data_IF_420317620805
#
_entry.id   IF_420317620805
#
_cell.length_a   1.000
_cell.length_b   1.000
_cell.length_c   1.000
_cell.angle_alpha   90.00
_cell.angle_beta   90.00
_cell.angle_gamma   90.00
#
_symmetry.space_group_name_H-M   'P 1'
#
loop_
_entity.id
_entity.type
_entity.pdbx_description
1 polymer ?
#
# COMPACT_ATOMS: atom_id res chain seq x y z
N UNK A 1 8.38 15.31 29.11
CA UNK A 1 7.17 14.47 29.14
C UNK A 1 7.29 13.12 28.26
N UNK A 2 6.73 11.69 28.89
CA UNK A 2 7.23 10.47 28.30
C UNK A 2 5.34 10.00 28.83
N UNK A 3 5.11 10.01 27.39
CA UNK A 3 3.27 9.44 27.23
C UNK A 3 3.60 7.87 26.74
N UNK A 4 3.21 6.73 27.63
CA UNK A 4 3.26 5.83 27.51
C UNK A 4 2.07 5.20 26.99
N UNK A 5 1.80 4.29 26.18
CA UNK A 5 0.41 3.42 25.49
C UNK A 5 0.97 1.53 25.86
N UNK A 6 0.48 0.84 26.55
CA UNK A 6 0.52 -0.29 26.59
C UNK A 6 -1.12 -1.35 26.75
N UNK A 7 -0.81 -2.39 26.97
CA UNK A 7 -1.99 -3.30 26.70
C UNK A 7 -3.02 -3.19 27.55
N UNK A 8 -2.91 -2.73 29.26
CA UNK A 8 -3.44 -3.19 30.03
C UNK A 8 -4.23 -2.11 30.72
N UNK A 9 -4.89 -1.37 30.07
CA UNK A 9 -5.96 -0.33 30.62
C UNK A 9 -6.52 0.49 29.27
N UNK A 10 -7.61 -0.01 29.04
CA UNK A 10 -8.76 0.84 27.84
C UNK A 10 -7.78 1.67 27.11
N UNK A 11 -6.65 0.67 26.25
CA UNK A 11 -5.45 1.54 25.60
C UNK A 11 -5.66 2.25 24.60
N UNK A 12 -6.36 2.79 24.32
CA UNK A 12 -6.39 4.11 22.84
C UNK A 12 -6.52 5.25 23.24
N UNK A 13 -6.10 6.08 22.79
CA UNK A 13 -6.76 7.44 22.62
C UNK A 13 -7.91 8.09 21.69
N UNK A 14 -9.09 8.19 21.86
CA UNK A 14 -9.94 9.07 21.48
C UNK A 14 -9.47 10.03 20.67
N UNK A 15 -10.31 10.38 19.79
CA UNK A 15 -10.22 11.94 18.85
C UNK A 15 -11.53 12.60 19.76
N UNK A 16 -11.80 14.08 19.91
CA UNK A 16 -13.16 14.67 20.79
C UNK A 16 -14.22 14.13 20.66
N UNK A 17 -14.94 13.92 19.12
CA UNK A 17 -16.15 13.16 18.91
C UNK A 17 -15.67 11.74 19.06
N UNK A 18 -14.89 11.06 19.79
CA UNK A 18 -15.05 9.57 19.56
C UNK A 18 -15.28 8.56 18.30
N UNK A 19 -15.04 9.69 17.29
CA UNK A 19 -15.18 8.79 16.34
C UNK A 19 -14.14 7.94 15.41
N UNK A 20 -13.05 8.26 16.46
CA UNK A 20 -11.98 7.65 15.73
C UNK A 20 -11.16 7.10 16.72
N UNK A 21 -10.19 6.47 17.26
CA UNK A 21 -9.15 5.82 18.22
C UNK A 21 -7.41 5.87 17.18
N UNK A 22 -6.78 5.71 18.25
CA UNK A 22 -5.55 5.27 18.30
C UNK A 22 -4.53 4.68 19.20
N UNK A 23 -3.83 3.76 18.86
CA UNK A 23 -2.82 3.29 20.06
C UNK A 23 -2.78 1.15 19.31
N UNK A 24 -2.70 0.23 20.31
CA UNK A 24 -2.58 -0.58 20.00
C UNK A 24 -3.84 -1.47 19.91
N UNK A 25 -3.89 -2.20 17.74
CA UNK A 25 -5.27 -2.88 17.82
C UNK A 25 -4.70 -4.62 17.51
N UNK A 26 -5.53 -5.34 17.98
CA UNK A 26 -5.14 -6.43 18.38
C UNK A 26 -5.80 -7.28 16.67
N UNK A 27 -4.98 -8.06 16.24
CA UNK A 27 -5.57 -9.09 15.21
C UNK A 27 -5.70 -9.96 15.18
N UNK A 28 -6.67 -10.62 14.69
CA UNK A 28 -7.73 -11.98 14.40
C UNK A 28 -7.85 -12.96 15.44
N UNK A 29 -7.86 -12.20 16.79
CA UNK A 29 -7.51 -12.77 18.79
C UNK A 29 -6.63 -13.57 18.64
N UNK A 30 -5.03 -13.09 18.19
CA UNK A 30 -3.92 -13.55 18.46
C UNK A 30 -3.00 -12.74 19.36
N UNK A 31 -2.40 -13.36 19.96
CA UNK A 31 -1.03 -11.89 20.27
C UNK A 31 -0.21 -11.04 19.45
N UNK A 32 -0.85 -10.88 18.42
CA UNK A 32 -0.12 -9.86 17.45
C UNK A 32 -1.26 -8.61 17.52
N UNK A 33 -0.63 -7.73 17.43
CA UNK A 33 -1.18 -5.91 17.63
C UNK A 33 -0.72 -5.01 15.82
N UNK A 34 -1.50 -3.88 15.55
CA UNK A 34 -0.54 -2.94 15.25
C UNK A 34 -1.16 -1.66 15.95
N UNK A 35 0.20 -0.67 16.25
CA UNK A 35 0.15 0.21 15.97
C UNK A 35 -1.09 1.07 15.11
N UNK A 36 -1.64 1.49 15.53
CA UNK A 36 -3.24 2.28 14.30
C UNK A 36 -4.18 3.22 14.68
N UNK A 37 -4.49 3.72 14.17
CA UNK A 37 -5.63 4.46 13.81
C UNK A 37 -6.59 3.65 13.44
N UNK A 38 -8.11 3.82 13.80
CA UNK A 38 -9.49 3.14 13.31
C UNK A 38 -10.55 3.97 13.79
N UNK A 39 -11.84 3.80 12.84
CA UNK A 39 -12.99 4.15 13.29
C UNK A 39 -13.38 3.39 14.30
N UNK A 40 -13.77 3.99 15.91
CA UNK A 40 -13.80 3.84 16.80
C UNK A 40 -14.92 3.02 17.13
N UNK A 41 -16.20 3.89 16.58
CA UNK A 41 -17.70 3.26 16.46
C UNK A 41 -18.07 2.85 15.81
N UNK A 42 -17.27 2.33 14.51
CA UNK A 42 -17.51 1.31 13.81
C UNK A 42 -17.46 -0.53 14.32
N UNK A 43 -18.22 -1.36 14.29
CA UNK A 43 -17.87 -2.42 14.93
C UNK A 43 -17.23 -3.53 14.84
N UNK A 44 -16.30 -3.51 13.71
CA UNK A 44 -15.57 -4.25 12.80
C UNK A 44 -13.72 -3.03 13.34
N UNK A 45 -13.97 -1.99 13.88
CA UNK A 45 -13.37 -1.07 14.13
C UNK A 45 -11.94 -1.06 12.99
N UNK A 46 -12.64 -0.51 11.70
CA UNK A 46 -11.75 -0.42 10.38
C UNK A 46 -10.27 0.08 10.54
N UNK A 47 -9.60 -0.36 10.36
CA UNK A 47 -8.02 0.18 10.52
C UNK A 47 -8.14 1.40 9.54
N UNK A 48 -7.50 2.46 9.48
CA UNK A 48 -7.20 4.01 8.44
C UNK A 48 -6.25 4.16 7.94
N UNK A 49 -4.92 3.98 9.06
CA UNK A 49 -3.70 3.93 9.23
C UNK A 49 -2.87 3.13 9.79
N UNK A 50 -1.97 2.77 10.11
CA UNK A 50 -1.15 1.86 10.87
C UNK A 50 0.37 2.29 10.75
N UNK A 51 2.00 2.15 11.65
CA UNK A 51 2.71 2.09 12.07
C UNK A 51 2.98 1.31 10.85
N UNK A 52 3.29 2.17 9.33
CA UNK A 52 4.30 1.46 8.11
C UNK A 52 5.82 1.84 8.25
N UNK A 53 6.63 1.14 7.79
CA UNK A 53 8.35 1.01 7.36
C UNK A 53 8.76 -0.19 6.76
N UNK A 54 10.31 -0.07 7.51
CA UNK A 54 11.51 -1.69 6.85
C UNK A 54 10.89 -2.55 7.80
N UNK A 55 10.61 -2.05 8.55
CA UNK A 55 10.02 -3.31 10.12
C UNK A 55 8.58 -3.93 9.98
N UNK A 56 8.32 -5.44 10.66
CA UNK A 56 7.04 -5.70 10.98
C UNK A 56 6.04 -4.71 11.32
N UNK A 57 5.13 -4.38 10.60
CA UNK A 57 4.09 -3.29 11.35
C UNK A 57 3.14 -4.21 12.35
N UNK A 58 3.12 -5.57 12.84
CA UNK A 58 2.76 -6.27 13.45
C UNK A 58 4.00 -6.45 14.96
N UNK A 59 3.29 -5.93 15.72
CA UNK A 59 4.19 -6.80 17.21
C UNK A 59 3.60 -7.33 17.88
N UNK A 60 4.28 -7.96 18.77
CA UNK A 60 3.57 -8.97 19.64
C UNK A 60 3.25 -8.21 21.00
N UNK A 61 2.52 -8.50 21.47
CA UNK A 61 2.32 -8.50 23.21
C UNK A 61 3.20 -8.09 24.12
N UNK A 62 2.98 -7.06 24.58
CA UNK A 62 3.95 -6.79 25.31
C UNK A 62 4.74 -5.46 25.08
N UNK A 63 4.72 -5.25 23.78
CA UNK A 63 5.04 -3.98 22.97
C UNK A 63 4.84 -2.61 23.53
N UNK A 64 5.57 -1.13 23.50
CA UNK A 64 5.20 -0.67 24.44
C UNK A 64 5.16 0.47 22.73
N UNK A 65 4.26 2.03 22.75
CA UNK A 65 4.63 3.19 22.14
C UNK A 65 4.53 3.90 23.08
N UNK A 66 6.48 5.05 23.18
CA UNK A 66 6.40 6.46 23.88
C UNK A 66 6.37 7.31 23.11
N UNK A 67 5.43 8.54 23.45
CA UNK A 67 5.80 9.70 22.80
C UNK A 67 7.10 10.22 23.65
N UNK A 68 8.16 10.80 22.75
CA UNK A 68 9.32 11.22 23.17
C UNK A 68 9.90 12.53 22.39
N UNK A 69 10.44 13.57 23.28
CA UNK A 69 10.82 15.11 22.42
C UNK A 69 11.69 14.89 21.77
N UNK A 70 12.63 13.69 21.94
CA UNK A 70 13.52 13.56 20.64
C UNK A 70 13.54 12.71 19.75
N UNK A 71 12.49 11.92 19.37
CA UNK A 71 12.46 11.36 18.33
C UNK A 71 10.84 10.81 18.01
N UNK A 72 10.13 11.48 18.83
CA UNK A 72 8.39 11.55 18.44
C UNK A 72 7.69 10.08 19.28
N UNK A 73 6.62 9.26 18.17
CA UNK A 73 6.39 8.27 18.87
C UNK A 73 7.63 6.73 18.47
N UNK A 74 8.07 6.02 19.48
CA UNK A 74 8.88 5.06 18.98
C UNK A 74 7.98 4.02 19.94
N UNK A 75 8.61 2.84 18.58
CA UNK A 75 7.41 1.74 19.33
C UNK A 75 8.51 0.56 19.77
N UNK A 76 8.49 -0.18 20.54
CA UNK A 76 9.75 -1.23 21.34
C UNK A 76 8.54 -2.53 21.34
N UNK A 77 9.83 -3.83 20.88
CA UNK A 77 9.53 -4.88 21.61
C UNK A 77 9.39 -4.85 22.67
N UNK A 78 8.95 -5.87 23.68
CA UNK A 78 8.53 -6.61 24.77
C UNK A 78 10.04 -6.49 25.56
N UNK A 79 11.28 -6.45 24.79
CA UNK A 79 12.55 -6.92 25.17
C UNK A 79 13.08 -5.15 24.95
N UNK A 80 12.58 -4.26 24.59
CA UNK A 80 13.39 -2.68 24.61
C UNK A 80 13.68 -2.25 22.91
N UNK A 81 13.91 -3.50 22.08
CA UNK A 81 14.11 -3.06 20.37
C UNK A 81 13.05 -2.55 20.28
N UNK A 82 13.89 -1.14 19.51
CA UNK A 82 13.05 -0.04 18.44
C UNK A 82 12.90 -0.91 17.32
N UNK A 83 11.54 -1.01 16.83
CA UNK A 83 10.83 -1.46 16.02
C UNK A 83 10.25 -0.59 15.00
N UNK A 84 9.84 0.79 15.48
CA UNK A 84 9.45 2.06 14.59
C UNK A 84 9.78 3.13 15.23
N UNK A 85 9.60 4.07 14.31
CA UNK A 85 9.67 5.44 15.16
C UNK A 85 9.24 6.59 13.88
N UNK A 86 8.38 7.41 14.19
CA UNK A 86 7.87 8.81 13.78
C UNK A 86 8.74 9.51 12.63
N UNK A 87 9.95 8.80 11.92
CA UNK A 87 10.94 9.80 11.49
C UNK A 87 12.07 10.50 12.39
N UNK A 88 12.69 11.62 11.80
CA UNK A 88 14.09 11.93 12.48
C UNK A 88 13.47 13.68 12.71
N UNK A 89 12.21 13.78 13.90
CA UNK A 89 11.98 14.80 14.42
C UNK A 89 12.14 15.31 15.73
N UNK A 90 12.52 16.04 16.49
CA UNK A 90 12.72 16.80 17.65
C UNK A 90 12.21 17.83 18.13
N UNK A 91 11.73 18.16 19.56
CA UNK A 91 11.03 19.18 20.12
C UNK A 91 9.38 18.96 20.10
N UNK A 92 9.23 17.42 20.30
CA UNK A 92 7.50 17.19 20.48
C UNK A 92 7.59 17.29 21.86
N UNK A 93 6.21 17.79 21.95
CA UNK A 93 5.49 18.25 23.39
C UNK A 93 4.90 17.54 23.69
N UNK A 94 3.36 17.04 22.73
CA UNK A 94 2.39 16.31 22.68
C UNK A 94 1.34 15.81 21.43
N UNK A 95 1.06 14.40 21.45
CA UNK A 95 0.45 14.29 20.39
C UNK A 95 -1.51 14.15 20.77
N UNK A 96 -1.54 14.74 19.48
CA UNK A 96 -3.27 14.87 19.43
C UNK A 96 -3.64 14.27 18.05
N UNK A 97 -5.06 13.60 18.91
CA UNK A 97 -5.95 12.71 17.38
C UNK A 97 -6.88 13.57 17.22
N UNK A 98 -6.87 14.01 16.03
CA UNK A 98 -8.68 15.20 15.73
C UNK A 98 -9.70 14.49 15.09
N UNK A 99 -10.50 15.06 15.07
CA UNK A 99 -12.09 15.12 14.13
C UNK A 99 -11.74 13.92 13.08
N UNK A 100 -10.92 14.87 12.24
CA UNK A 100 -10.59 14.16 10.98
C UNK A 100 -10.13 12.48 10.76
N UNK A 101 -9.18 12.37 11.60
CA UNK A 101 -8.25 10.73 11.85
C UNK A 101 -7.15 11.06 11.91
N UNK A 102 -6.38 12.23 11.50
CA UNK A 102 -5.10 12.26 11.32
C UNK A 102 -4.82 12.51 12.77
N UNK A 103 -3.13 11.95 13.19
CA UNK A 103 -2.90 11.80 14.56
C UNK A 103 -1.62 12.93 13.87
N UNK A 104 -1.03 13.75 15.29
CA UNK A 104 -0.36 15.06 14.38
C UNK A 104 0.72 14.76 15.88
N UNK A 105 1.97 15.01 15.82
CA UNK A 105 2.68 15.42 16.83
C UNK A 105 3.03 17.01 16.40
N UNK A 106 2.96 17.63 17.34
CA UNK A 106 2.91 19.28 17.89
C UNK A 106 4.46 19.35 19.11
N UNK A 107 4.89 20.39 18.47
CA UNK A 107 5.64 21.01 19.31
C UNK A 107 5.21 21.84 20.44
N UNK A 108 5.77 22.82 21.96
CA UNK A 108 5.31 23.19 22.96
C UNK A 108 4.95 24.53 22.28
N UNK A 109 4.51 25.01 20.80
CA UNK A 109 3.78 26.21 19.89
C UNK A 109 2.69 25.82 19.36
N UNK A 110 2.61 24.51 19.58
CA UNK A 110 1.11 23.82 18.80
C UNK A 110 1.81 24.00 17.21
N UNK A 111 2.93 23.84 16.54
CA UNK A 111 3.12 23.50 14.80
C UNK A 111 3.32 22.02 14.87
N UNK A 112 2.48 21.94 14.10
CA UNK A 112 2.89 20.41 13.71
C UNK A 112 4.32 19.92 13.02
N UNK A 113 4.99 18.71 13.92
CA UNK A 113 6.39 18.56 13.08
C UNK A 113 6.28 16.90 12.54
N UNK A 114 4.93 16.43 12.95
CA UNK A 114 4.80 14.88 12.13
C UNK A 114 3.65 14.74 12.13
N UNK A 115 2.83 14.25 11.27
CA UNK A 115 1.43 13.80 11.45
C UNK A 115 1.18 12.54 10.19
N UNK A 116 0.39 11.50 10.76
CA UNK A 116 -0.29 10.45 9.73
C UNK A 116 -1.00 10.75 8.18
N UNK A 117 -1.49 12.05 8.45
CA UNK A 117 -1.87 12.61 6.62
C UNK A 117 -0.39 12.32 5.80
N UNK A 118 0.73 12.73 6.28
CA UNK A 118 1.93 12.76 5.49
C UNK A 118 2.10 11.63 5.62
N UNK A 119 2.19 11.35 6.39
CA UNK A 119 3.14 9.16 6.40
C UNK A 119 1.71 8.76 5.99
N UNK A 120 0.70 8.43 4.69
CA UNK A 120 -0.27 7.28 4.42
C UNK A 120 0.36 6.03 4.42
N UNK A 121 -0.82 5.05 4.83
CA UNK A 121 -0.80 4.02 4.34
C UNK A 121 -1.20 3.48 3.66
N UNK A 122 -2.30 2.66 3.44
CA UNK A 122 -3.45 1.97 2.04
C UNK A 122 -4.54 2.55 2.25
N UNK A 123 -5.30 3.49 3.16
CA UNK A 123 -6.14 4.39 3.24
C UNK A 123 -5.96 5.80 2.99
N UNK A 124 -7.34 7.15 2.32
CA UNK A 124 -7.57 7.92 2.65
C UNK A 124 -8.98 8.58 3.38
N UNK A 125 -8.44 9.48 3.86
CA UNK A 125 -10.25 9.73 4.78
C UNK A 125 -10.36 11.48 4.29
N UNK A 126 -11.63 11.75 4.38
CA UNK A 126 -11.84 13.13 4.42
C UNK A 126 -11.11 14.04 4.90
N UNK A 127 -10.66 15.04 4.05
CA UNK A 127 -9.77 16.41 4.83
C UNK A 127 -8.43 15.72 4.36
N UNK A 128 -7.85 14.55 3.66
CA UNK A 128 -6.89 14.27 3.75
C UNK A 128 -6.41 14.27 2.16
N UNK A 129 -5.37 15.13 2.02
CA UNK A 129 -4.74 15.42 0.53
C UNK A 129 -3.62 14.92 0.14
N UNK A 130 -3.83 13.88 -1.16
CA UNK A 130 -2.20 13.47 -1.67
C UNK A 130 -1.74 14.77 -2.41
N UNK A 131 -0.94 15.47 -2.15
CA UNK A 131 0.10 15.98 -2.86
C UNK A 131 1.26 15.62 -4.08
N UNK A 132 1.61 16.54 -4.75
CA UNK A 132 2.84 15.56 -6.00
C UNK A 132 3.55 15.05 -5.28
N UNK A 133 4.16 13.85 -5.91
CA UNK A 133 5.04 12.62 -5.23
C UNK A 133 4.83 11.86 -4.02
N UNK A 134 3.12 12.35 -3.42
CA UNK A 134 2.35 11.58 -2.56
C UNK A 134 2.33 10.30 -3.17
N UNK A 135 1.84 9.48 -2.03
CA UNK A 135 2.03 7.69 -2.70
C UNK A 135 1.25 7.20 -1.42
N UNK A 136 0.36 6.22 -1.95
CA UNK A 136 -0.45 5.30 -0.49
C UNK A 136 0.05 3.85 -1.48
N UNK A 137 0.43 2.87 -0.40
CA UNK A 137 0.28 1.40 -0.75
C UNK A 137 -0.61 0.59 -0.27
N UNK A 138 -1.05 -0.30 -1.37
CA UNK A 138 -2.20 -1.44 -0.76
C UNK A 138 -1.48 -2.34 0.47
N UNK A 139 -2.10 -3.10 1.24
CA UNK A 139 -1.60 -4.18 1.97
C UNK A 139 -1.40 -5.39 1.07
N UNK A 140 -0.53 -6.88 1.43
CA UNK A 140 0.06 -7.39 1.10
C UNK A 140 -1.43 -8.03 0.39
N UNK A 141 -2.10 -8.73 1.74
CA UNK A 141 -3.52 -9.31 1.55
C UNK A 141 -4.38 -8.72 2.80
N UNK A 142 -5.80 -9.39 2.62
CA UNK A 142 -6.65 -8.85 4.00
C UNK A 142 -5.91 -8.38 5.08
N UNK A 143 -5.01 -9.90 5.88
CA UNK A 143 -4.72 -9.74 6.89
C UNK A 143 -3.42 -9.66 6.90
N UNK A 144 -2.61 -9.09 6.03
CA UNK A 144 -1.02 -9.29 6.14
C UNK A 144 -0.38 -7.52 5.43
N UNK A 145 -0.55 -7.11 6.49
CA UNK A 145 -0.11 -5.31 6.75
C UNK A 145 0.62 -4.90 5.97
N UNK A 146 1.82 -5.71 5.56
CA UNK A 146 2.82 -5.36 4.77
C UNK A 146 2.65 -4.48 3.53
N UNK A 147 3.54 -4.06 3.03
CA UNK A 147 3.63 -3.33 2.19
C UNK A 147 3.25 -4.30 0.77
N UNK A 148 2.24 -4.21 -0.28
CA UNK A 148 1.33 -5.27 -1.11
C UNK A 148 2.18 -4.15 -2.16
N UNK A 149 1.71 -5.20 -3.09
CA UNK A 149 1.95 -4.25 -5.02
C UNK A 149 1.73 -3.41 -5.52
N UNK A 150 0.44 -2.60 -5.11
CA UNK A 150 -0.10 -1.79 -5.89
C UNK A 150 -0.01 -0.53 -4.74
N UNK A 151 -0.12 0.35 -5.86
CA UNK A 151 0.37 1.43 -5.26
C UNK A 151 -0.72 2.87 -6.01
N UNK A 152 -1.03 3.81 -5.63
CA UNK A 152 -1.93 5.53 -5.87
C UNK A 152 -0.76 6.44 -5.90
N UNK A 153 -0.33 6.80 -6.60
CA UNK A 153 1.04 7.29 -6.69
C UNK A 153 0.17 8.87 -7.41
N UNK A 154 0.50 10.02 -6.74
CA UNK A 154 0.33 11.50 -7.46
C UNK A 154 1.42 12.45 -7.49
N UNK A 155 1.50 12.38 -9.11
CA UNK A 155 3.24 12.23 -9.97
C UNK A 155 3.55 13.36 -9.97
N UNK A 156 5.10 13.62 -10.09
CA UNK A 156 5.51 15.40 -9.94
C UNK A 156 5.00 15.91 -11.35
N UNK A 157 4.51 15.30 -12.32
CA UNK A 157 3.86 15.92 -13.59
C UNK A 157 2.18 16.11 -13.44
N UNK A 158 2.07 15.68 -12.59
CA UNK A 158 0.34 15.83 -12.18
C UNK A 158 -0.37 15.05 -12.14
N UNK A 159 -0.25 13.64 -12.81
CA UNK A 159 -0.37 13.13 -13.28
C UNK A 159 -1.17 11.62 -11.80
N UNK A 160 -2.55 11.69 -11.39
CA UNK A 160 -2.34 10.65 -10.53
C UNK A 160 -3.13 9.35 -11.51
N UNK A 161 -2.22 8.42 -10.76
CA UNK A 161 -1.92 7.12 -11.20
C UNK A 161 -2.05 5.91 -10.00
N UNK A 162 -2.94 4.70 -10.89
CA UNK A 162 -2.40 3.49 -9.83
C UNK A 162 -1.99 2.49 -10.58
N UNK A 163 -0.98 2.05 -10.12
CA UNK A 163 0.11 1.28 -10.55
C UNK A 163 0.41 -0.27 -9.94
N UNK A 164 1.25 -0.80 -10.35
CA UNK A 164 1.61 -2.12 -9.76
C UNK A 164 3.96 -1.71 -9.58
N UNK A 165 3.75 -2.39 -7.91
CA UNK A 165 5.11 -2.15 -8.26
C UNK A 165 6.24 -3.76 -7.78
N UNK A 166 7.19 -3.67 -8.51
CA UNK A 166 8.22 -4.58 -8.29
C UNK A 166 9.14 -4.74 -6.96
N UNK A 167 8.28 -5.41 -6.17
CA UNK A 167 9.00 -6.03 -4.72
C UNK A 167 10.26 -6.70 -4.70
N UNK A 168 11.82 -6.68 -3.99
CA UNK A 168 11.76 -5.22 -2.96
C UNK A 168 11.91 -3.95 -3.69
N UNK A 169 12.23 -3.59 -4.93
CA UNK A 169 13.07 -2.78 -5.71
C UNK A 169 12.05 -1.17 -5.67
N UNK A 170 10.92 -2.06 -5.47
CA UNK A 170 9.70 -0.85 -5.57
C UNK A 170 9.98 0.16 -6.91
N UNK A 171 10.37 -0.40 -7.50
CA UNK A 171 9.98 -0.01 -9.48
C UNK A 171 8.65 -0.22 -10.32
N UNK A 172 8.23 1.17 -10.16
CA UNK A 172 6.91 1.46 -10.63
C UNK A 172 6.82 0.76 -11.86
N UNK A 173 6.12 -0.32 -12.04
CA UNK A 173 4.96 -0.59 -13.82
C UNK A 173 4.53 0.18 -14.41
N UNK A 174 4.24 -0.17 -15.62
CA UNK A 174 3.30 1.18 -16.61
C UNK A 174 1.60 1.24 -16.00
N UNK A 175 1.25 1.97 -15.40
CA UNK A 175 0.05 2.25 -14.52
C UNK A 175 -0.75 2.03 -15.49
N UNK A 176 -2.14 1.29 -14.73
CA UNK A 176 -3.07 0.63 -14.98
C UNK A 176 -4.26 1.76 -14.98
N UNK A 177 -4.15 2.50 -14.30
CA UNK A 177 -5.14 4.18 -14.52
C UNK A 177 -4.14 5.36 -14.18
N UNK A 178 -4.81 6.07 -15.56
CA UNK A 178 -3.67 7.51 -14.41
C UNK A 178 -5.31 8.45 -15.51
N UNK A 179 -4.99 9.50 -14.23
CA UNK A 179 -6.34 10.36 -14.64
C UNK A 179 -6.04 11.79 -16.01
N UNK A 180 -4.78 11.38 -16.14
CA UNK A 180 -4.72 12.55 -17.57
C UNK A 180 -4.65 13.82 -17.63
N UNK A 181 -4.03 14.30 -16.00
CA UNK A 181 -3.95 15.24 -15.51
C UNK A 181 -2.59 15.99 -15.62
N UNK A 182 -1.68 15.25 -16.71
CA UNK A 182 0.12 15.92 -16.91
C UNK A 182 -0.46 17.28 -17.60
N UNK A 183 0.69 18.15 -16.98
CA UNK A 183 0.67 19.71 -17.94
C UNK A 183 1.26 19.52 -19.11
N UNK A 184 0.96 20.05 -19.67
CA UNK A 184 1.40 20.27 -21.72
C UNK A 184 1.38 21.49 -21.56
N UNK A 185 2.64 22.18 -22.74
CA UNK A 185 2.80 23.38 -22.87
C UNK A 185 1.24 23.60 -23.68
N UNK A 186 0.37 23.11 -24.28
CA UNK A 186 -0.49 24.07 -25.26
C UNK A 186 -1.28 24.08 -24.65
N UNK A 187 -1.96 24.24 -22.50
CA UNK A 187 -2.98 25.01 -21.99
C UNK A 187 -3.48 24.15 -21.06
N UNK A 188 -3.13 22.33 -20.85
CA UNK A 188 -3.54 21.90 -20.12
C UNK A 188 -2.50 22.30 -18.44
N UNK A 189 -2.73 22.70 -17.55
CA UNK A 189 -1.92 22.67 -16.23
C UNK A 189 -2.01 21.32 -15.50
N UNK A 190 -1.28 21.17 -15.05
CA UNK A 190 -1.33 19.91 -13.95
C UNK A 190 -1.41 19.77 -13.17
N UNK A 191 -2.09 18.28 -12.59
CA UNK A 191 -2.84 18.00 -11.13
C UNK A 191 -1.46 18.62 -10.11
N UNK A 192 -2.18 19.05 -9.24
CA UNK A 192 -1.50 19.99 -8.03
C UNK A 192 -1.65 18.51 -6.96
N UNK A 193 -2.43 18.49 -6.75
CA UNK A 193 -2.70 17.24 -5.59
C UNK A 193 -4.20 16.44 -5.51
N UNK A 194 -4.74 15.23 -5.46
CA UNK A 194 -5.68 14.69 -5.15
C UNK A 194 -6.24 15.01 -4.14
N UNK A 195 -7.56 15.44 -3.77
CA UNK A 195 -8.32 16.20 -2.65
C UNK A 195 -9.50 15.06 -2.63
N UNK A 196 -9.89 14.55 -0.96
CA UNK A 196 -10.81 13.70 -0.77
C UNK A 196 -11.40 14.57 0.90
N UNK A 197 -12.91 15.75 0.16
CA UNK A 197 -13.15 16.67 0.50
C UNK A 197 -14.66 15.81 1.60
N UNK A 198 -15.10 16.21 2.67
CA UNK A 198 -16.71 15.95 3.47
C UNK A 198 -17.57 15.74 3.15
N UNK A 199 -17.99 15.91 1.44
CA UNK A 199 -18.99 15.64 0.47
C UNK A 199 -18.93 14.56 -0.09
N UNK A 200 -17.80 13.96 0.51
CA UNK A 200 -17.39 12.37 -0.50
C UNK A 200 -16.82 12.58 -2.01
N UNK A 201 -16.65 13.71 -2.26
CA UNK A 201 -16.30 14.39 -3.68
C UNK A 201 -14.54 13.84 -3.74
N UNK A 202 -13.83 13.18 -4.59
CA UNK A 202 -12.31 13.50 -4.51
C UNK A 202 -12.57 13.38 -5.94
N UNK A 203 -11.18 14.45 -6.01
CA UNK A 203 -10.62 14.84 -7.41
C UNK A 203 -9.44 15.22 -7.33
N UNK A 204 -8.86 15.52 -9.19
CA UNK A 204 -7.81 16.14 -8.61
C UNK A 204 -7.82 17.40 -8.98
N UNK A 205 -7.37 18.21 -8.14
CA UNK A 205 -7.10 19.64 -8.12
C UNK A 205 -5.90 20.15 -9.29
N UNK A 206 -6.04 21.04 -10.39
CA UNK A 206 -5.29 21.41 -11.77
C UNK A 206 -4.58 23.16 -10.82
N UNK A 207 -3.41 23.31 -11.58
CA UNK A 207 -3.08 24.46 -11.53
C UNK A 207 -3.53 25.90 -11.74
N UNK A 208 -4.53 25.86 -12.48
CA UNK A 208 -5.29 26.51 -13.00
C UNK A 208 -6.95 26.99 -12.15
N UNK A 209 -6.48 25.75 -10.82
CA UNK A 209 -7.88 25.80 -10.11
C UNK A 209 -9.44 24.91 -10.49
N UNK A 210 -9.04 24.14 -11.36
CA UNK A 210 -9.86 23.17 -12.27
C UNK A 210 -10.06 21.83 -11.28
N UNK A 211 -11.07 21.42 -11.06
CA UNK A 211 -11.35 20.04 -10.18
C UNK A 211 -11.55 19.10 -11.25
N UNK A 212 -10.99 18.07 -11.86
CA UNK A 212 -11.25 16.70 -12.41
C UNK A 212 -11.90 15.51 -11.28
N UNK A 213 -12.87 15.31 -11.52
CA UNK A 213 -13.85 14.43 -10.39
C UNK A 213 -13.17 13.04 -10.92
N UNK A 214 -12.94 12.22 -10.18
CA UNK A 214 -12.33 11.32 -9.96
C UNK A 214 -13.13 9.75 -9.73
N UNK A 215 -14.33 10.34 -8.92
CA UNK A 215 -15.41 8.98 -8.57
C UNK A 215 -16.61 9.90 -9.13
N UNK A 216 -17.99 8.99 -8.98
CA UNK A 216 -19.07 9.33 -9.75
C UNK A 216 -19.78 10.68 -9.36
N UNK A 217 -20.68 10.85 -10.11
CA UNK A 217 -21.31 12.36 -9.30
C UNK A 217 -22.36 12.51 -8.54
N UNK A 218 -22.93 11.17 -8.45
CA UNK A 218 -23.55 10.42 -6.84
C UNK A 218 -22.81 9.75 -5.63
N UNK A 219 -22.62 11.03 -4.60
CA UNK A 219 -21.70 10.40 -3.77
C UNK A 219 -22.65 10.65 -2.31
N UNK A 220 -22.29 10.09 -1.38
CA UNK A 220 -22.77 10.47 0.36
C UNK A 220 -21.59 11.05 1.09
N UNK A 221 -22.30 11.94 2.14
CA UNK A 221 -21.68 12.53 2.89
C UNK A 221 -21.17 12.45 4.24
N UNK A 222 -19.24 12.88 4.50
CA UNK A 222 -19.02 12.38 6.16
C UNK A 222 -19.60 12.90 7.16
N UNK A 223 -20.83 13.42 6.99
CA UNK A 223 -21.68 14.27 8.21
C UNK A 223 -22.84 12.93 8.19
N UNK A 224 -23.07 12.57 7.65
CA UNK A 224 -24.30 10.96 7.63
C UNK A 224 -23.17 10.14 7.82
N UNK A 225 -22.35 9.28 7.14
CA UNK A 225 -21.57 8.46 7.19
C UNK A 225 -19.94 8.44 7.86
N UNK A 226 -19.32 7.24 7.93
CA UNK A 226 -17.90 7.34 7.60
C UNK A 226 -17.50 6.84 6.79
N UNK A 227 -16.44 7.53 6.09
CA UNK A 227 -16.50 7.85 4.65
C UNK A 227 -14.82 7.62 4.43
N UNK A 228 -14.63 6.12 3.20
CA UNK A 228 -12.59 6.10 3.54
C UNK A 228 -12.55 5.96 1.78
N UNK A 229 -11.62 6.26 1.68
CA UNK A 229 -11.10 5.97 0.23
C UNK A 229 -9.96 4.59 0.28
N UNK A 230 -9.61 3.75 0.18
CA UNK A 230 -8.54 2.33 0.09
C UNK A 230 -8.34 2.04 -0.97
N UNK A 231 -7.37 1.48 -1.50
CA UNK A 231 -6.26 1.04 -2.15
C UNK A 231 -6.21 -0.49 -1.62
N UNK A 232 -7.28 -1.35 -2.03
CA UNK A 232 -6.92 -2.30 -1.66
C UNK A 232 -6.08 -3.07 -2.14
N UNK A 233 -5.74 -4.54 -1.26
CA UNK A 233 -5.13 -5.78 -1.64
C UNK A 233 -4.62 -6.06 -2.83
N UNK A 234 -5.88 -6.06 -3.65
CA UNK A 234 -6.03 -6.57 -5.07
C UNK A 234 -5.81 -5.53 -5.67
N UNK A 235 -5.45 -4.36 -5.89
CA UNK A 235 -5.01 -3.21 -6.56
C UNK A 235 -6.62 -2.40 -6.89
N UNK A 236 -7.41 -2.71 -6.48
CA UNK A 236 -8.71 -1.94 -6.64
C UNK A 236 -9.28 -0.92 -6.04
N UNK A 237 -8.80 0.58 -5.81
CA UNK A 237 -8.96 1.79 -4.98
C UNK A 237 -10.86 1.94 -5.20
N UNK A 238 -11.07 1.95 -4.06
CA UNK A 238 -12.09 2.06 -3.43
C UNK A 238 -12.84 2.73 -2.81
N UNK A 239 -13.60 3.78 -2.47
CA UNK A 239 -14.50 4.76 -1.99
C UNK A 239 -15.77 3.78 -1.01
N UNK A 240 -15.41 3.69 0.58
CA UNK A 240 -16.31 2.92 0.94
C UNK A 240 -17.55 4.09 1.84
N UNK A 241 -18.47 3.77 1.93
CA UNK A 241 -19.14 4.16 3.48
C UNK A 241 -19.74 3.96 4.38
N UNK A 242 -19.98 4.29 5.43
CA UNK A 242 -20.57 3.47 6.90
C UNK A 242 -21.79 4.48 7.19
N UNK A 243 -22.47 3.85 7.53
CA UNK A 243 -23.88 4.84 8.25
C UNK A 243 -23.30 4.85 9.36
N UNK A 244 -23.57 6.09 10.23
CA UNK A 244 -23.15 6.86 11.89
C UNK A 244 -24.48 6.15 12.53
N UNK A 245 -25.66 6.03 12.03
CA UNK A 245 -26.70 5.23 12.55
C UNK A 245 -26.60 3.73 12.91
N UNK A 246 -26.04 2.97 11.77
CA UNK A 246 -25.68 1.93 11.70
C UNK A 246 -25.57 0.88 13.08
N UNK A 247 -26.19 -0.32 13.44
CA UNK A 247 -25.57 -0.76 14.52
C UNK A 247 -24.80 -1.60 13.81
N UNK A 248 -25.20 -2.08 12.87
CA UNK A 248 -24.04 -3.67 11.69
C UNK A 248 -23.16 -3.23 11.04
N UNK A 249 -21.86 -4.06 10.47
CA UNK A 249 -21.32 -4.20 10.04
C UNK A 249 -21.63 -3.99 8.34
N UNK A 250 -22.51 -3.18 8.57
CA UNK A 250 -22.68 -2.98 6.53
C UNK A 250 -22.14 -1.63 6.38
N UNK A 251 -20.58 -1.95 5.83
CA UNK A 251 -20.01 -1.01 4.50
C UNK A 251 -20.29 -1.37 3.12
N UNK A 252 -20.74 0.04 2.57
CA UNK A 252 -20.94 0.04 1.03
C UNK A 252 -20.11 0.44 0.58
N UNK A 253 -19.40 -0.07 -0.66
CA UNK A 253 -18.61 0.36 -1.90
C UNK A 253 -19.51 1.55 -2.62
N UNK A 254 -19.08 2.52 -2.79
CA UNK A 254 -19.78 4.15 -2.91
C UNK A 254 -19.47 3.85 -4.62
N UNK A 255 -18.17 3.55 -4.79
CA UNK A 255 -17.36 3.93 -6.20
C UNK A 255 -15.80 3.27 -6.03
N UNK A 256 -15.57 2.63 -7.19
CA UNK A 256 -14.24 1.94 -7.08
C UNK A 256 -13.73 2.29 -8.54
N UNK A 257 -12.44 2.12 -8.79
CA UNK A 257 -11.82 2.19 -10.34
C UNK A 257 -10.47 1.05 -9.88
N UNK A 258 -9.57 0.15 -11.16
CA UNK A 258 -10.72 0.48 -12.43
C UNK A 258 -11.79 -0.33 -12.29
N UNK A 259 -12.79 -0.10 -13.32
CA UNK A 259 -13.82 -1.20 -13.19
C UNK A 259 -13.45 -2.75 -13.49
N UNK A 260 -12.50 -2.52 -14.18
CA UNK A 260 -12.17 -4.37 -15.02
C UNK A 260 -10.96 -4.08 -15.04
N UNK A 261 -10.09 -4.31 -13.43
CA UNK A 261 -8.73 -4.35 -13.41
C UNK A 261 -7.81 -5.32 -13.96
N UNK A 262 -8.54 -6.61 -14.80
CA UNK A 262 -8.57 -7.74 -15.48
C UNK A 262 -8.26 -7.61 -16.72
N UNK A 263 -8.67 -6.30 -17.04
CA UNK A 263 -8.44 -6.11 -18.54
C UNK A 263 -7.32 -5.69 -19.23
N UNK A 264 -6.62 -4.92 -18.14
CA UNK A 264 -5.15 -4.45 -17.74
C UNK A 264 -4.29 -5.00 -19.07
N UNK A 265 -3.60 -4.36 -19.88
CA UNK A 265 -2.38 -5.37 -21.27
C UNK A 265 -1.05 -4.96 -19.95
N UNK A 266 -0.51 -5.92 -19.85
CA UNK A 266 0.93 -5.47 -18.83
C UNK A 266 2.11 -6.09 -19.95
N UNK A 267 3.04 -4.88 -20.17
CA UNK A 267 4.12 -5.45 -21.86
C UNK A 267 4.60 -5.73 -21.25
N UNK A 268 4.84 -5.29 -19.87
CA UNK A 268 5.96 -5.87 -18.52
C UNK A 268 6.02 -5.54 -17.43
N UNK A 269 6.35 -6.52 -16.41
CA UNK A 269 6.19 -6.61 -15.02
C UNK A 269 5.02 -7.34 -14.60
N UNK A 270 4.59 -7.21 -13.49
CA UNK A 270 3.55 -7.94 -12.12
C UNK A 270 2.31 -7.47 -12.61
N UNK A 271 1.47 -8.25 -13.49
CA UNK A 271 0.16 -7.78 -13.34
C UNK A 271 -1.19 -7.60 -12.39
N UNK A 272 -1.87 -8.08 -12.29
CA UNK A 272 -2.90 -8.00 -10.75
C UNK A 272 -3.21 -9.42 -10.33
N UNK A 273 -2.35 -10.25 -10.85
CA UNK A 273 -2.56 -11.45 -9.98
C UNK A 273 -1.07 -12.39 -10.14
N UNK A 274 0.15 -11.37 -10.24
CA UNK A 274 1.34 -12.02 -10.43
C UNK A 274 1.65 -12.75 -11.13
N UNK A 275 2.87 -13.35 -11.61
CA UNK A 275 3.13 -13.96 -12.97
C UNK A 275 2.58 -15.37 -13.14
N UNK A 276 2.41 -15.73 -14.38
CA UNK A 276 1.70 -16.60 -15.17
C UNK A 276 0.39 -16.92 -14.69
N UNK A 277 -0.42 -16.07 -14.02
CA UNK A 277 -1.92 -16.03 -13.76
C UNK A 277 -2.75 -15.77 -14.49
N UNK A 278 -4.13 -16.37 -14.78
CA UNK A 278 -5.34 -15.61 -14.74
C UNK A 278 -5.95 -14.81 -14.31
N UNK A 279 -6.37 -13.60 -14.66
CA UNK A 279 -7.24 -13.00 -13.86
C UNK A 279 -8.67 -12.76 -14.45
N UNK A 280 -9.60 -13.16 -13.35
CA UNK A 280 -11.25 -13.16 -13.89
C UNK A 280 -11.55 -11.85 -12.58
N UNK A 281 -12.88 -11.76 -13.31
CA UNK A 281 -13.63 -10.70 -12.49
C UNK A 281 -14.58 -11.21 -11.80
N UNK A 282 -14.93 -10.87 -10.48
CA UNK A 282 -16.09 -11.68 -9.48
C UNK A 282 -16.28 -10.60 -9.02
N UNK A 283 -17.83 -10.70 -9.03
CA UNK A 283 -18.42 -8.93 -7.43
C UNK A 283 -17.54 -8.24 -7.86
N UNK A 284 -17.09 -7.45 -9.34
CA UNK A 284 -16.35 -6.20 -9.31
C UNK A 284 -14.95 -6.60 -8.81
N UNK A 285 -14.22 -7.63 -8.16
CA UNK A 285 -12.89 -7.52 -7.88
C UNK A 285 -12.38 -8.90 -8.67
N UNK A 286 -10.76 -8.58 -8.80
CA UNK A 286 -10.31 -9.65 -9.06
C UNK A 286 -10.02 -10.72 -8.41
N UNK A 287 -10.63 -12.10 -9.13
CA UNK A 287 -9.73 -13.48 -8.71
C UNK A 287 -9.01 -13.58 -9.48
N UNK A 288 -7.63 -14.25 -9.09
CA UNK A 288 -6.62 -14.57 -9.45
C UNK A 288 -6.82 -16.33 -9.23
N UNK A 289 -5.85 -17.47 -11.02
CA UNK A 289 -5.97 -18.78 -10.69
C UNK A 289 -4.70 -18.82 -11.53
N UNK A 290 -4.12 -20.53 -11.01
CA UNK A 290 -3.04 -20.57 -12.09
C UNK A 290 -3.87 -21.21 -13.35
N UNK A 291 -3.35 -21.20 -14.39
CA UNK A 291 -3.86 -21.52 -15.61
C UNK A 291 -3.39 -23.32 -15.20
N UNK A 292 -3.86 -24.50 -16.05
CA UNK A 292 -3.68 -25.58 -16.29
C UNK A 292 -2.56 -26.04 -16.18
N UNK A 293 -1.72 -27.01 -15.52
CA UNK A 293 -0.68 -27.25 -15.70
C UNK A 293 0.22 -26.43 -14.79
N UNK A 294 0.00 -25.34 -14.03
CA UNK A 294 0.50 -24.48 -13.29
C UNK A 294 0.12 -24.79 -11.66
N UNK A 295 0.74 -24.16 -10.38
CA UNK A 295 0.69 -24.10 -9.05
C UNK A 295 1.23 -23.05 -8.75
N UNK A 296 0.34 -22.29 -7.28
CA UNK A 296 1.10 -21.36 -6.93
C UNK A 296 2.65 -21.43 -6.39
N UNK A 297 3.67 -20.48 -6.51
CA UNK A 297 5.01 -20.86 -5.84
C UNK A 297 4.98 -21.12 -4.30
N UNK A 298 3.96 -19.65 -3.58
CA UNK A 298 3.64 -20.06 -2.35
C UNK A 298 1.85 -20.08 -2.58
N UNK A 299 1.91 -21.87 -1.91
CA UNK A 299 0.22 -22.05 -1.50
C UNK A 299 -0.41 -21.16 -0.31
N UNK A 300 0.02 -20.14 0.09
CA UNK A 300 -0.39 -19.49 1.03
C UNK A 300 -0.95 -17.88 0.62
N UNK A 301 -0.22 -17.40 -0.61
CA UNK A 301 -0.14 -16.61 -1.40
C UNK A 301 -1.09 -16.55 -2.89
N UNK A 302 -2.97 -16.69 -2.99
CA UNK A 302 -3.23 -17.13 -3.90
C UNK A 302 -3.80 -15.73 -5.07
N UNK A 303 -3.02 -14.56 -4.64
CA UNK A 303 -2.51 -14.12 -5.47
C UNK A 303 -1.08 -13.56 -6.10
N UNK A 304 0.00 -14.64 -5.41
CA UNK A 304 1.21 -14.48 -6.10
C UNK A 304 1.86 -15.34 -7.13
N UNK A 305 2.84 -16.06 -7.17
CA UNK A 305 3.57 -16.36 -8.71
C UNK A 305 2.73 -17.55 -9.05
N UNK A 306 2.18 -18.03 -10.27
CA UNK A 306 2.57 -19.38 -10.72
C UNK A 306 3.63 -19.57 -11.40
N UNK A 307 3.82 -21.17 -10.92
CA UNK A 307 5.22 -22.11 -11.71
C UNK A 307 4.41 -23.53 -12.22
N UNK A 308 5.05 -23.61 -13.30
CA UNK A 308 4.33 -25.09 -14.37
C UNK A 308 4.73 -26.42 -12.99
N UNK A 309 3.52 -26.81 -12.75
CA UNK A 309 3.93 -27.97 -11.48
C UNK A 309 4.82 -29.32 -12.38
N UNK A 310 5.67 -29.58 -11.52
CA UNK A 310 6.30 -30.63 -11.28
C UNK A 310 6.09 -32.35 -12.32
N UNK A 311 4.76 -32.74 -12.57
CA UNK A 311 4.64 -33.33 -12.78
C UNK A 311 4.39 -33.17 -14.29
N UNK A 312 4.59 -32.04 -15.09
CA UNK A 312 4.60 -31.79 -16.41
C UNK A 312 6.12 -31.59 -17.08
N UNK A 313 7.43 -31.55 -15.91
CA UNK A 313 8.78 -31.52 -16.78
C UNK A 313 9.50 -32.79 -16.62
N UNK A 314 8.40 -33.83 -16.06
CA UNK A 314 9.22 -34.93 -16.62
C UNK A 314 8.79 -35.63 -18.10
N UNK A 315 7.94 -34.47 -18.48
CA UNK A 315 7.66 -35.55 -20.07
C UNK A 315 8.46 -34.41 -20.88
N UNK A 316 9.20 -33.28 -20.57
CA UNK A 316 9.94 -32.68 -21.25
C UNK A 316 11.53 -33.17 -21.00
N UNK A 317 11.71 -33.47 -19.86
CA UNK A 317 13.14 -34.60 -19.34
C UNK A 317 13.56 -35.46 -19.91
N UNK A 318 12.26 -36.18 -20.40
CA UNK A 318 12.20 -37.75 -21.27
C UNK A 318 12.79 -37.62 -22.67
N UNK A 319 12.58 -35.87 -23.26
CA UNK A 319 12.67 -36.38 -24.60
C UNK A 319 13.71 -35.78 -25.14
N UNK A 320 14.97 -35.18 -24.24
CA UNK A 320 16.14 -34.14 -24.19
C UNK A 320 17.16 -35.06 -24.02
N UNK A 321 17.12 -36.77 -22.90
CA UNK A 321 17.82 -37.35 -22.81
C UNK A 321 18.63 -38.42 -23.76
N UNK A 322 17.99 -37.75 -25.13
CA UNK A 322 18.94 -38.50 -26.14
C UNK A 322 19.36 -38.10 -27.08
N UNK A 323 19.95 -36.57 -27.10
CA UNK A 323 20.72 -35.86 -27.79
C UNK A 323 21.69 -35.20 -27.54
N UNK A 324 21.91 -34.91 -25.93
CA UNK A 324 23.27 -34.74 -25.20
C UNK A 324 24.09 -35.70 -24.43
N UNK A 325 24.26 -36.62 -25.73
CA UNK A 325 25.67 -37.63 -25.75
C UNK A 325 26.78 -36.98 -26.90
N UNK A 326 27.82 -35.95 -26.66
CA UNK A 326 28.55 -35.77 -27.40
C UNK A 326 29.32 -34.81 -26.98
N UNK A 327 30.49 -35.33 -26.33
CA UNK A 327 32.01 -34.39 -25.95
C UNK A 327 31.46 -33.05 -25.53
N UNK A 328 32.22 -33.56 -23.77
CA UNK A 328 32.89 -32.71 -23.18
C UNK A 328 34.13 -33.64 -22.64
N UNK A 329 35.42 -33.86 -23.32
CA UNK A 329 36.70 -34.03 -22.64
C UNK A 329 37.77 -32.94 -23.03
N UNK A 330 38.38 -32.38 -22.10
CA UNK A 330 39.74 -31.86 -22.40
C UNK A 330 39.54 -30.18 -22.55
N UNK A 331 39.77 -29.39 -21.43
CA UNK A 331 40.33 -28.58 -21.22
C UNK A 331 41.40 -28.66 -20.88
N UNK A 332 43.13 -29.10 -20.88
CA UNK A 332 44.10 -29.49 -19.89
C UNK A 332 45.20 -27.50 -20.12
N UNK A 333 45.44 -27.22 -19.65
CA UNK A 333 46.40 -26.15 -19.44
C UNK A 333 47.50 -25.89 -20.37
N UNK A 334 47.95 -24.69 -21.39
CA UNK A 334 49.20 -24.29 -21.12
C UNK A 334 49.34 -22.45 -21.74
N UNK A 335 50.07 -21.89 -20.75
CA UNK A 335 50.77 -20.88 -21.23
C UNK A 335 51.09 -20.40 -22.82
N UNK A 336 51.69 -19.18 -22.88
CA UNK A 336 52.60 -18.57 -23.61
C UNK A 336 52.59 -17.94 -24.96
N UNK A 337 52.75 -16.90 -25.58
CA UNK A 337 53.37 -16.32 -26.31
C UNK A 337 52.93 -16.23 -27.87
N UNK A 338 52.79 -14.81 -28.01
CA UNK A 338 53.06 -13.77 -28.84
C UNK A 338 53.47 -14.26 -30.03
N UNK A 339 52.62 -13.50 -31.60
CA UNK A 339 53.82 -12.97 -32.67
C UNK A 339 52.55 -12.08 -33.34
N UNK A 340 52.87 -10.73 -33.72
CA UNK A 340 52.33 -9.71 -34.87
C UNK A 340 53.14 -10.03 -36.12
N UNK A 341 53.35 -9.62 -37.46
CA UNK A 341 52.04 -8.80 -37.76
C UNK A 341 51.69 -9.38 -39.54
N UNK A 342 50.76 -9.28 -39.93
CA UNK A 342 51.11 -8.22 -40.88
C UNK A 342 49.32 -7.51 -41.94
N UNK A 343 49.69 -6.62 -42.23
CA UNK A 343 48.86 -5.42 -42.93
C UNK A 343 48.80 -6.27 -44.37
N UNK A 344 47.70 -5.23 -45.33
CA UNK A 344 47.77 -5.05 -46.57
C UNK A 344 46.60 -6.25 -47.24
N UNK A 345 45.83 -5.75 -47.89
CA UNK A 345 46.15 -4.44 -49.13
C UNK A 345 43.98 -3.21 -48.11
#
# INVERSE_FOLDING_TARGET
MIVQLGFTSSSSWLSPSGDFAFGFRQLENSDLFLLSTWYAKIPDRTIVWYASGDSPAVVAKGSLVNLTAASGLVLTSPQGAQLWKSGSISGVAFGVLNDTGNFVLEDDNSESLWETFNNPTHTILPGHDIEKGGKIWSQRSETNFSKGRFQLRMRDDGNLVLTTINLPSEFANMPYYASDTTGDSNSSTAGTKLEFNSSGYMYVLRENGEKLTINEAETVSARSFYLRATLNFDGVFAQYSHPKNSTGNVSSVVWSMPDNICAMTVDSGLGVCGYNNICTIQDQRPTCACPTRYSLLDPNDPYGNCVASENHLGLYSRGIKEQMSFSMNRCGACQHTARRPNVQL
#
